data_IF_263099563390
#
_entry.id   IF_263099563390
#
_cell.length_a   1.000
_cell.length_b   1.000
_cell.length_c   1.000
_cell.angle_alpha   90.00
_cell.angle_beta   90.00
_cell.angle_gamma   90.00
#
_symmetry.space_group_name_H-M   'P 1'
#
loop_
_entity.id
_entity.type
_entity.pdbx_description
1 polymer ?
#
# COMPACT_ATOMS: atom_id res chain seq x y z
N UNK A 1 -18.85 -10.63 10.32
CA UNK A 1 -17.13 -11.25 10.84
C UNK A 1 -16.10 -9.91 10.70
N UNK A 2 -15.54 -10.73 12.02
CA UNK A 2 -14.00 -9.42 12.04
C UNK A 2 -12.84 -10.08 11.84
N UNK A 3 -12.56 -9.08 11.09
CA UNK A 3 -11.38 -9.04 10.14
C UNK A 3 -10.13 -9.63 10.68
N UNK A 4 -10.01 -8.79 11.95
CA UNK A 4 -8.83 -8.77 13.09
C UNK A 4 -8.86 -10.65 13.88
N UNK A 5 -10.14 -10.56 14.36
CA UNK A 5 -10.25 -12.05 14.70
C UNK A 5 -10.15 -13.27 13.59
N UNK A 6 -10.45 -12.87 12.27
CA UNK A 6 -9.90 -13.93 11.43
C UNK A 6 -8.46 -14.09 11.46
N UNK A 7 -7.62 -12.77 11.12
CA UNK A 7 -6.25 -13.26 11.48
C UNK A 7 -5.39 -13.71 12.66
N UNK A 8 -6.72 -13.75 13.83
CA UNK A 8 -5.93 -13.42 15.22
C UNK A 8 -4.89 -12.16 15.68
N UNK A 9 -5.28 -11.75 15.07
CA UNK A 9 -4.84 -9.80 15.33
C UNK A 9 -6.04 -9.31 16.34
N UNK A 10 -5.54 -8.62 17.13
CA UNK A 10 -5.97 -7.48 17.82
C UNK A 10 -6.18 -6.38 16.95
N UNK A 11 -7.36 -5.21 17.15
CA UNK A 11 -7.52 -3.87 16.39
C UNK A 11 -6.63 -3.28 16.03
N UNK A 12 -5.53 -3.05 17.06
CA UNK A 12 -4.53 -2.37 17.28
C UNK A 12 -3.21 -2.60 16.95
N UNK A 13 -3.50 -4.02 15.82
CA UNK A 13 -2.57 -4.72 15.24
C UNK A 13 -1.64 -3.50 13.97
N UNK A 14 -0.47 -3.05 13.78
CA UNK A 14 0.17 -2.14 12.58
C UNK A 14 -0.14 -3.59 11.47
N UNK A 15 0.15 -2.90 10.09
CA UNK A 15 0.41 -3.18 8.71
C UNK A 15 1.45 -4.65 8.74
N UNK A 16 2.17 -4.43 9.55
CA UNK A 16 3.85 -5.70 9.55
C UNK A 16 2.94 -6.73 10.08
N UNK A 17 2.11 -6.75 11.58
CA UNK A 17 1.72 -7.52 11.92
C UNK A 17 0.87 -8.36 11.10
N UNK A 18 -0.33 -7.48 10.73
CA UNK A 18 -1.21 -8.35 9.40
C UNK A 18 -0.97 -9.01 8.38
N UNK A 19 -0.02 -8.47 7.75
CA UNK A 19 0.81 -8.93 6.68
C UNK A 19 1.37 -10.34 6.97
N UNK A 20 2.18 -10.52 8.16
CA UNK A 20 2.99 -11.50 8.90
C UNK A 20 1.98 -12.55 9.16
N UNK A 21 0.82 -12.12 9.97
CA UNK A 21 -0.30 -13.13 10.14
C UNK A 21 -0.77 -14.04 9.35
N UNK A 22 -1.26 -13.02 8.28
CA UNK A 22 -1.75 -13.49 6.85
C UNK A 22 -0.79 -14.58 6.03
N UNK A 23 0.47 -14.18 5.91
CA UNK A 23 1.68 -15.02 5.27
C UNK A 23 1.78 -16.70 6.15
N UNK A 24 1.59 -16.66 7.19
CA UNK A 24 1.96 -17.90 7.98
C UNK A 24 0.33 -18.69 8.31
N UNK A 25 -0.82 -17.45 8.04
CA UNK A 25 -2.53 -18.46 8.17
C UNK A 25 -2.57 -18.86 6.88
N UNK A 26 -1.52 -18.76 5.84
CA UNK A 26 -1.86 -19.02 4.04
C UNK A 26 -1.19 -19.94 3.94
N UNK A 27 0.27 -20.17 4.33
CA UNK A 27 1.21 -20.95 4.35
C UNK A 27 0.55 -22.39 4.75
N UNK A 28 -0.13 -22.06 6.09
CA UNK A 28 -0.60 -23.34 6.66
C UNK A 28 -2.07 -23.79 6.12
N UNK A 29 -3.51 -23.23 5.81
CA UNK A 29 -4.18 -23.53 4.99
C UNK A 29 -4.43 -23.47 3.45
N UNK A 30 -3.27 -23.31 2.83
CA UNK A 30 -3.15 -23.30 1.01
C UNK A 30 -3.29 -24.56 0.85
N UNK A 31 -4.45 -24.91 -0.45
CA UNK A 31 -4.75 -26.42 -0.49
C UNK A 31 -3.49 -27.37 -1.14
N UNK A 32 -2.34 -26.76 -1.08
CA UNK A 32 -1.26 -27.12 -1.75
C UNK A 32 -0.56 -28.20 -0.91
N UNK A 33 -0.30 -27.59 0.73
CA UNK A 33 0.04 -27.63 1.65
C UNK A 33 -0.61 -27.87 3.08
N UNK A 34 -1.86 -27.74 2.96
CA UNK A 34 -2.61 -28.47 4.00
C UNK A 34 -3.35 -29.86 3.33
N UNK A 35 -3.44 -30.43 4.15
CA UNK A 35 -4.73 -31.79 4.27
C UNK A 35 -5.55 -31.54 5.17
N UNK A 36 -6.27 -30.64 5.58
CA UNK A 36 -7.40 -30.09 6.56
C UNK A 36 -8.24 -30.04 6.10
N UNK A 37 -9.34 -30.64 6.48
CA UNK A 37 -11.05 -30.63 5.31
C UNK A 37 -11.47 -29.25 5.39
N UNK A 38 -11.10 -28.29 6.41
CA UNK A 38 -11.58 -27.11 6.00
C UNK A 38 -10.64 -26.03 5.42
N UNK A 39 -9.00 -26.51 5.03
CA UNK A 39 -8.54 -25.41 5.12
C UNK A 39 -8.79 -24.43 3.65
N UNK A 40 -9.15 -25.42 2.93
CA UNK A 40 -9.96 -23.99 1.79
C UNK A 40 -10.84 -22.80 2.16
N UNK A 41 -11.90 -23.07 3.03
CA UNK A 41 -12.65 -22.57 3.58
C UNK A 41 -12.11 -21.44 4.32
N UNK A 42 -11.04 -21.98 5.64
CA UNK A 42 -10.38 -20.62 5.86
C UNK A 42 -9.42 -19.61 5.33
N UNK A 43 -8.78 -20.63 4.31
CA UNK A 43 -7.88 -19.91 3.44
C UNK A 43 -8.61 -18.98 2.86
N UNK A 44 -10.27 -18.87 2.02
CA UNK A 44 -10.98 -17.85 1.63
C UNK A 44 -11.18 -17.12 2.80
N UNK A 45 -11.66 -17.11 3.88
CA UNK A 45 -11.67 -16.61 5.17
C UNK A 45 -10.82 -15.26 5.23
N UNK A 46 -9.44 -15.70 5.35
CA UNK A 46 -8.06 -15.42 5.88
C UNK A 46 -7.97 -13.98 4.65
N UNK A 47 -7.92 -14.49 3.69
CA UNK A 47 -7.64 -13.52 2.23
C UNK A 47 -8.86 -12.56 2.14
N UNK A 48 -10.00 -12.87 2.50
CA UNK A 48 -10.93 -11.67 2.59
C UNK A 48 -10.59 -10.59 3.61
N UNK A 49 -10.26 -11.64 4.77
CA UNK A 49 -9.60 -10.26 5.74
C UNK A 49 -8.09 -9.58 5.49
N UNK A 50 -7.29 -10.51 4.95
CA UNK A 50 -6.11 -9.55 4.32
C UNK A 50 -6.44 -8.50 3.42
N UNK A 51 -7.18 -8.77 2.51
CA UNK A 51 -7.85 -7.76 1.25
C UNK A 51 -8.49 -6.42 1.88
N UNK A 52 -9.13 -6.60 2.98
CA UNK A 52 -9.81 -5.46 3.91
C UNK A 52 -8.81 -4.52 4.63
N UNK A 53 -7.70 -5.60 5.42
CA UNK A 53 -6.94 -4.74 6.42
C UNK A 53 -5.29 -4.48 5.84
N UNK A 54 -4.99 -5.13 4.68
CA UNK A 54 -3.64 -5.33 4.38
C UNK A 54 -3.45 -3.79 3.23
N UNK A 55 -4.84 -3.02 2.99
CA UNK A 55 -5.28 -1.69 2.62
C UNK A 55 -5.11 -0.82 3.40
N UNK A 56 -4.75 -0.37 3.90
CA UNK A 56 -4.71 1.15 4.49
C UNK A 56 -5.86 1.91 4.53
N UNK A 57 -5.72 2.08 3.44
CA UNK A 57 -7.49 3.22 2.75
C UNK A 57 -8.69 1.96 2.91
N UNK A 58 -8.79 0.71 2.94
CA UNK A 58 -9.79 -0.09 3.16
C UNK A 58 -10.14 -0.66 4.68
N UNK A 59 -8.76 -0.16 5.35
CA UNK A 59 -8.83 -0.76 6.85
C UNK A 59 -9.20 0.59 7.21
N UNK A 60 -8.72 1.53 7.00
CA UNK A 60 -9.55 2.82 7.69
C UNK A 60 -10.73 2.85 7.46
N UNK A 61 -11.61 2.61 6.30
CA UNK A 61 -13.14 2.56 6.28
C UNK A 61 -13.66 1.35 6.93
N UNK A 62 -13.42 0.52 7.13
CA UNK A 62 -13.13 -0.35 7.78
C UNK A 62 -13.40 -0.29 9.43
N UNK A 63 -12.27 0.17 9.89
CA UNK A 63 -11.92 0.80 11.41
C UNK A 63 -13.16 1.63 11.50
N UNK A 64 -13.43 2.54 10.58
CA UNK A 64 -14.63 3.98 10.79
C UNK A 64 -16.01 3.35 10.81
N UNK A 65 -16.48 2.44 9.89
CA UNK A 65 -17.77 1.78 10.04
C UNK A 65 -17.78 0.65 11.17
N UNK A 66 -16.89 0.31 11.81
CA UNK A 66 -17.18 -0.82 13.03
C UNK A 66 -17.17 0.25 14.28
N UNK A 67 -16.24 1.48 14.08
CA UNK A 67 -16.77 2.30 15.75
C UNK A 67 -17.98 3.47 15.85
N UNK A 68 -18.53 3.54 14.68
CA UNK A 68 -19.73 4.12 14.58
C UNK A 68 -20.32 3.47 13.55
N UNK A 69 -21.54 2.42 14.21
CA UNK A 69 -22.72 2.13 13.35
C UNK A 69 -23.98 2.73 13.11
N UNK A 70 -23.58 4.54 13.40
CA UNK A 70 -24.73 5.38 12.97
C UNK A 70 -24.86 6.33 11.58
N UNK A 71 -24.78 5.53 10.94
CA UNK A 71 -25.04 6.54 9.53
C UNK A 71 -25.85 7.52 10.10
N UNK A 72 -25.80 9.28 10.35
CA UNK A 72 -26.53 9.93 10.54
C UNK A 72 -27.49 10.17 9.44
N UNK A 73 -28.70 9.29 9.45
CA UNK A 73 -29.59 9.46 8.81
C UNK A 73 -29.29 9.32 6.92
N UNK A 74 -28.43 8.36 6.49
CA UNK A 74 -27.72 8.21 5.25
C UNK A 74 -29.62 8.30 4.35
N UNK A 75 -29.39 8.42 3.03
CA UNK A 75 -30.58 8.24 2.39
C UNK A 75 -30.84 6.65 2.14
N UNK A 76 -31.62 6.19 1.67
CA UNK A 76 -31.56 4.64 1.68
C UNK A 76 -30.75 4.07 0.26
N UNK A 77 -31.00 5.47 -0.88
CA UNK A 77 -30.13 5.13 -1.89
C UNK A 77 -28.20 5.29 -1.76
N UNK A 78 -28.40 5.75 -0.57
CA UNK A 78 -26.28 5.81 -0.04
C UNK A 78 -26.59 4.75 0.50
N UNK A 79 -27.29 4.00 1.15
CA UNK A 79 -27.29 2.85 2.12
C UNK A 79 -27.28 1.22 0.68
N UNK A 80 -28.11 1.45 -0.06
CA UNK A 80 -28.23 0.75 -1.02
C UNK A 80 -26.90 0.65 -2.20
N UNK A 81 -26.15 1.94 -2.06
CA UNK A 81 -24.93 2.14 -2.94
C UNK A 81 -23.93 1.30 -2.03
N UNK A 82 -23.58 1.85 -1.14
CA UNK A 82 -22.86 1.52 0.24
C UNK A 82 -22.90 -0.55 0.39
N UNK A 83 -24.03 -0.83 0.19
CA UNK A 83 -24.29 -1.97 0.46
C UNK A 83 -23.75 -2.45 -0.67
N UNK A 84 -24.26 -2.48 -1.67
CA UNK A 84 -23.79 -3.27 -2.89
C UNK A 84 -22.56 -2.91 -3.67
N UNK A 85 -21.93 -1.93 -3.04
CA UNK A 85 -19.82 -1.91 -3.47
C UNK A 85 -19.74 -2.50 -1.76
N UNK A 86 -19.81 -2.78 -1.01
CA UNK A 86 -19.39 -4.03 0.07
C UNK A 86 -19.56 -5.43 -0.37
N UNK A 87 -20.79 -5.22 -1.21
CA UNK A 87 -20.91 -7.20 -1.94
C UNK A 87 -20.01 -6.87 -2.96
N UNK A 88 -19.62 -6.41 -3.56
CA UNK A 88 -19.05 -6.66 -4.84
C UNK A 88 -17.66 -6.41 -4.69
N UNK A 89 -16.81 -5.77 -3.30
CA UNK A 89 -15.59 -5.92 -3.04
C UNK A 89 -15.66 -7.28 -2.37
N UNK A 90 -16.53 -8.41 -1.53
CA UNK A 90 -16.53 -9.35 -0.61
C UNK A 90 -16.44 -10.40 -1.86
N UNK A 91 -17.35 -10.26 -3.34
CA UNK A 91 -17.54 -10.61 -4.67
C UNK A 91 -15.73 -11.14 -5.00
N UNK A 92 -15.40 -9.69 -5.22
CA UNK A 92 -13.85 -9.87 -5.59
C UNK A 92 -13.02 -10.29 -4.97
N UNK A 93 -13.18 -9.93 -3.51
CA UNK A 93 -11.73 -10.26 -2.42
C UNK A 93 -12.19 -11.70 -2.63
N UNK A 94 -13.10 -12.86 -2.77
CA UNK A 94 -13.80 -14.19 -2.67
C UNK A 94 -12.97 -14.93 -3.67
N UNK A 95 -13.26 -13.80 -5.31
CA UNK A 95 -12.81 -14.65 -6.36
C UNK A 95 -11.29 -14.43 -6.42
N UNK A 96 -10.40 -13.53 -6.08
CA UNK A 96 -9.23 -13.43 -5.69
C UNK A 96 -8.35 -14.29 -4.91
N UNK A 97 -9.32 -15.18 -3.74
CA UNK A 97 -9.05 -16.13 -2.58
C UNK A 97 -8.88 -17.23 -3.78
N UNK A 98 -9.48 -17.30 -4.23
CA UNK A 98 -10.46 -18.84 -4.97
C UNK A 98 -9.83 -18.71 -6.23
N UNK A 99 -8.95 -17.47 -6.67
CA UNK A 99 -7.77 -17.64 -7.57
C UNK A 99 -6.40 -18.27 -6.87
N UNK A 100 -6.27 -17.85 -5.91
CA UNK A 100 -4.76 -18.14 -4.95
C UNK A 100 -5.14 -19.93 -4.86
N UNK A 101 -6.17 -20.48 -4.48
CA UNK A 101 -6.45 -21.61 -4.16
C UNK A 101 -6.03 -22.33 -5.08
N UNK A 102 -5.71 -21.54 -6.67
CA UNK A 102 -5.88 -22.40 -7.76
C UNK A 102 -4.03 -22.45 -8.08
N UNK A 103 -3.67 -21.56 -7.34
CA UNK A 103 -2.28 -21.40 -7.77
C UNK A 103 -1.49 -21.94 -6.86
N UNK A 104 0.13 -22.97 -7.23
CA UNK A 104 0.74 -23.27 -6.66
C UNK A 104 1.33 -22.50 -5.23
N UNK A 105 1.53 -23.08 -3.93
CA UNK A 105 1.93 -22.33 -2.81
C UNK A 105 3.33 -20.65 -3.21
N UNK A 106 4.03 -21.76 -3.57
CA UNK A 106 5.38 -21.04 -4.42
C UNK A 106 5.24 -19.71 -4.73
N UNK A 107 4.37 -19.90 -6.10
CA UNK A 107 3.90 -18.79 -7.21
C UNK A 107 3.16 -17.59 -6.46
N UNK A 108 2.30 -18.30 -5.23
CA UNK A 108 1.20 -17.35 -4.55
C UNK A 108 1.97 -16.48 -3.75
N UNK A 109 3.19 -17.06 -2.86
CA UNK A 109 3.98 -16.52 -1.94
C UNK A 109 4.84 -15.26 -2.87
N UNK A 110 5.18 -15.95 -4.13
CA UNK A 110 6.11 -14.60 -4.31
C UNK A 110 4.62 -14.06 -4.97
N UNK A 111 3.90 -13.71 -5.41
CA UNK A 111 3.27 -12.95 -5.99
C UNK A 111 2.75 -11.83 -4.89
N UNK A 112 2.25 -12.63 -3.97
CA UNK A 112 1.42 -11.45 -2.59
C UNK A 112 2.77 -11.32 -1.79
N UNK A 113 3.95 -11.37 -1.94
CA UNK A 113 4.65 -10.98 -0.87
C UNK A 113 5.84 -10.42 -1.31
N UNK A 114 6.43 -11.09 -2.35
CA UNK A 114 7.52 -10.12 -2.98
C UNK A 114 7.31 -8.68 -3.59
N UNK A 115 6.02 -9.13 -3.70
CA UNK A 115 5.74 -7.60 -4.67
C UNK A 115 5.70 -6.60 -4.08
N UNK A 116 5.81 -6.24 -2.79
CA UNK A 116 5.86 -5.53 -1.60
C UNK A 116 7.59 -4.60 -1.80
N UNK A 117 8.40 -5.72 -1.81
CA UNK A 117 9.86 -5.61 -2.15
C UNK A 117 9.65 -4.67 -3.46
N UNK A 118 9.27 -5.44 -4.74
CA UNK A 118 9.10 -4.69 -5.70
C UNK A 118 8.15 -3.40 -6.23
N UNK A 119 7.57 -2.93 -5.53
CA UNK A 119 6.78 -1.66 -4.98
C UNK A 119 7.33 -0.49 -3.97
N UNK A 120 8.00 -1.18 -3.21
CA UNK A 120 8.61 -0.20 -1.99
C UNK A 120 9.68 0.38 -2.71
N UNK A 121 10.62 -0.35 -2.89
CA UNK A 121 11.73 -0.72 -3.99
C UNK A 121 12.18 0.42 -5.26
N UNK A 122 11.37 0.83 -6.14
CA UNK A 122 11.43 1.29 -6.88
C UNK A 122 10.65 2.74 -6.45
N UNK A 123 9.57 2.72 -5.45
CA UNK A 123 9.37 4.36 -4.93
C UNK A 123 10.03 4.91 -3.87
N UNK A 124 11.23 4.19 -2.91
CA UNK A 124 12.05 4.21 -2.25
C UNK A 124 13.76 4.92 -3.03
N UNK A 125 14.02 4.24 -3.85
CA UNK A 125 15.45 4.09 -5.15
C UNK A 125 15.13 5.30 -5.72
N UNK A 126 12.84 6.01 -6.66
CA UNK A 126 13.19 6.95 -6.90
C UNK A 126 13.10 8.51 -6.12
N UNK A 127 12.68 8.56 -5.04
CA UNK A 127 12.94 9.34 -3.86
C UNK A 127 14.09 9.45 -3.56
N UNK A 128 15.35 9.01 -2.58
CA UNK A 128 16.15 8.60 -2.93
C UNK A 128 16.93 9.45 -3.87
N UNK A 129 16.70 8.72 -4.78
CA UNK A 129 17.76 9.12 -6.40
C UNK A 129 17.54 10.87 -6.48
N UNK A 130 16.42 11.05 -6.67
CA UNK A 130 16.02 12.72 -6.22
C UNK A 130 16.62 13.62 -5.47
N UNK A 131 16.37 12.54 -4.34
CA UNK A 131 17.32 13.76 -3.36
C UNK A 131 18.45 13.88 -3.25
N UNK A 132 19.27 12.68 -3.48
CA UNK A 132 20.48 12.53 -3.57
C UNK A 132 21.41 13.83 -5.07
N UNK A 133 20.48 13.03 -5.93
CA UNK A 133 20.90 14.14 -7.48
C UNK A 133 20.98 15.72 -7.39
N UNK A 134 19.89 16.23 -6.41
CA UNK A 134 19.16 17.48 -5.89
C UNK A 134 20.63 17.75 -5.03
N UNK A 135 20.93 16.73 -4.10
CA UNK A 135 21.88 17.10 -2.96
C UNK A 135 23.67 17.60 -3.78
N UNK A 136 23.71 16.68 -4.69
CA UNK A 136 25.46 17.06 -5.53
C UNK A 136 24.60 18.24 -5.92
N UNK A 137 23.35 18.91 -6.91
CA UNK A 137 23.69 19.61 -7.39
C UNK A 137 23.84 20.93 -6.61
N UNK A 138 22.70 20.83 -5.55
CA UNK A 138 23.30 21.88 -3.94
C UNK A 138 24.28 22.14 -3.60
N UNK A 139 25.18 21.05 -3.51
CA UNK A 139 26.74 21.03 -3.03
C UNK A 139 27.57 21.46 -4.31
N UNK A 140 27.77 21.74 -5.51
CA UNK A 140 28.23 22.20 -6.26
C UNK A 140 27.58 23.41 -7.08
N UNK A 141 26.61 24.18 -6.75
CA UNK A 141 25.81 25.55 -6.61
C UNK A 141 26.60 26.03 -5.48
N UNK A 142 26.76 25.47 -4.44
CA UNK A 142 27.30 26.19 -3.06
C UNK A 142 28.85 26.00 -3.23
N UNK A 143 29.82 25.44 -3.58
CA UNK A 143 31.02 25.26 -3.94
C UNK A 143 31.29 26.42 -4.91
N UNK A 144 30.41 26.17 -6.39
CA UNK A 144 30.94 27.22 -6.90
C UNK A 144 30.54 28.78 -6.63
N UNK A 145 29.24 28.77 -5.88
CA UNK A 145 29.26 30.31 -5.25
C UNK A 145 30.10 30.64 -4.34
N UNK A 146 30.87 29.97 -3.99
CA UNK A 146 32.35 30.27 -2.69
C UNK A 146 33.20 30.75 -3.73
N UNK A 147 33.10 30.61 -4.90
CA UNK A 147 34.16 31.21 -5.61
C UNK A 147 34.35 32.34 -6.28
N UNK A 148 32.69 33.32 -5.82
CA UNK A 148 32.88 34.47 -5.78
C UNK A 148 32.77 36.05 -4.74
N UNK A 149 33.17 36.44 -4.63
CA UNK A 149 34.16 37.15 -3.44
C UNK A 149 32.30 38.22 -2.88
N UNK A 150 31.86 39.15 -4.45
CA UNK A 150 31.27 39.53 -4.01
C UNK A 150 29.28 39.44 -3.89
N UNK A 151 28.91 37.99 -4.53
CA UNK A 151 27.87 37.93 -4.79
C UNK A 151 27.83 36.16 -4.41
N UNK A 152 29.28 35.75 -4.05
CA UNK A 152 28.74 34.25 -3.58
C UNK A 152 27.69 33.77 -2.56
N UNK A 153 27.56 34.43 -1.08
CA UNK A 153 27.33 34.19 -0.20
C UNK A 153 25.82 34.45 -0.28
N UNK A 154 25.20 35.65 -0.84
CA UNK A 154 23.86 35.71 -0.65
C UNK A 154 22.79 34.62 -2.02
N UNK A 155 23.85 34.22 -2.97
CA UNK A 155 23.57 33.15 -4.39
C UNK A 155 23.56 31.97 -3.27
N UNK A 156 24.45 31.83 -2.60
CA UNK A 156 24.29 30.32 -2.22
C UNK A 156 22.90 30.15 -0.74
N UNK A 157 22.58 31.06 0.19
CA UNK A 157 21.32 31.02 1.24
C UNK A 157 20.16 31.20 -0.07
N UNK A 158 20.42 31.99 -1.09
CA UNK A 158 19.00 31.77 -1.63
C UNK A 158 19.05 30.51 -2.43
N UNK A 159 20.03 29.94 -3.08
CA UNK A 159 19.78 28.50 -3.49
C UNK A 159 19.14 27.05 -2.51
N UNK A 160 20.04 27.49 -1.10
CA UNK A 160 19.37 26.87 -0.11
C UNK A 160 17.72 26.80 0.37
N UNK A 161 17.49 27.93 0.44
CA UNK A 161 16.34 28.16 0.67
C UNK A 161 15.51 27.50 -0.13
N UNK A 162 15.24 27.41 -1.65
CA UNK A 162 14.41 27.07 -2.69
C UNK A 162 14.91 25.53 -2.75
N UNK A 163 16.04 24.88 -2.07
CA UNK A 163 16.51 22.96 -2.36
C UNK A 163 15.13 22.51 -1.86
N UNK A 164 14.98 22.62 -0.61
CA UNK A 164 13.92 22.33 0.52
C UNK A 164 12.87 22.09 -0.05
N UNK A 165 12.81 23.19 -0.57
CA UNK A 165 10.54 22.81 -0.68
C UNK A 165 10.96 21.96 -1.97
N UNK A 166 12.02 22.73 -3.21
CA UNK A 166 12.26 21.98 -4.03
C UNK A 166 11.96 20.63 -4.31
N UNK A 167 13.15 19.65 -3.56
CA UNK A 167 12.86 18.10 -3.20
C UNK A 167 11.52 17.65 -2.96
N UNK A 168 10.63 18.13 -1.74
CA UNK A 168 9.77 17.91 -0.92
C UNK A 168 8.54 18.01 -2.55
N UNK A 169 8.83 18.72 -3.00
CA UNK A 169 7.61 19.31 -4.25
C UNK A 169 8.11 18.33 -5.67
N UNK A 170 9.33 17.88 -5.89
CA UNK A 170 9.67 16.90 -6.79
C UNK A 170 9.12 15.53 -6.86
N UNK A 171 9.78 15.08 -5.37
CA UNK A 171 9.04 13.60 -4.65
C UNK A 171 7.78 13.11 -4.69
N UNK A 172 7.02 14.57 -4.45
CA UNK A 172 5.57 14.28 -4.23
C UNK A 172 5.22 14.25 -6.05
N UNK A 173 5.60 14.31 -6.68
CA UNK A 173 5.27 14.64 -8.41
C UNK A 173 5.52 13.23 -8.83
N UNK A 174 7.00 12.68 -8.40
CA UNK A 174 7.23 11.35 -8.91
C UNK A 174 6.46 10.71 -7.66
N UNK A 175 6.10 10.10 -6.52
CA UNK A 175 4.70 9.80 -6.26
C UNK A 175 3.31 9.92 -7.13
N UNK A 176 2.85 10.55 -7.62
CA UNK A 176 2.09 11.05 -7.63
C UNK A 176 1.69 10.16 -9.45
N UNK A 177 2.99 10.28 -10.09
CA UNK A 177 3.52 10.14 -11.45
C UNK A 177 3.42 8.43 -11.35
N UNK A 178 3.93 7.87 -10.48
CA UNK A 178 4.48 6.23 -10.12
C UNK A 178 3.14 5.78 -9.70
N UNK A 179 2.29 6.53 -9.15
CA UNK A 179 1.04 6.04 -8.27
C UNK A 179 -0.05 5.66 -9.47
N UNK A 180 -0.05 6.47 -10.79
CA UNK A 180 -0.63 6.24 -12.09
C UNK A 180 -0.63 5.33 -12.72
N UNK A 181 0.95 5.63 -13.16
CA UNK A 181 1.72 4.16 -14.01
C UNK A 181 0.89 3.22 -13.07
N UNK A 182 1.18 2.77 -12.36
CA UNK A 182 0.70 1.56 -11.30
C UNK A 182 -1.33 1.39 -11.74
N UNK A 183 -1.57 2.29 -11.49
CA UNK A 183 -3.01 2.27 -11.29
C UNK A 183 -3.43 2.04 -13.18
N UNK A 184 -2.37 2.39 -14.24
CA UNK A 184 -3.05 2.24 -15.61
C UNK A 184 -2.60 0.89 -16.11
N UNK A 185 -0.99 0.69 -15.68
CA UNK A 185 -1.10 -1.45 -15.49
C UNK A 185 -2.01 -1.83 -15.45
N UNK A 186 -2.40 -2.05 -14.15
CA UNK A 186 -3.45 -2.69 -14.15
C UNK A 186 -5.01 -2.73 -14.43
N UNK A 187 -4.91 -1.59 -15.05
CA UNK A 187 -5.95 -1.42 -15.92
C UNK A 187 -5.92 -1.97 -17.52
N UNK A 188 -4.38 -2.47 -17.92
CA UNK A 188 -4.36 -2.75 -19.15
C UNK A 188 -3.53 -4.62 -18.96
N UNK A 189 -3.63 -5.03 -17.28
CA UNK A 189 -3.71 -6.40 -17.45
C UNK A 189 -4.89 -6.84 -16.98
N UNK A 190 -6.46 -6.24 -17.10
CA UNK A 190 -7.83 -6.71 -16.80
C UNK A 190 -8.19 -6.51 -18.38
#
# INVERSE_FOLDING_TARGET
MDFYQVLGLTHTADAAAIRAAYRNLAKRYHPDVSELPDAHARFIAITEAYEVLGDPIARERYDRTRASPSPKRASAATEARYARETQARQQAARAKAEEYVRMRYDQFDADVFDSVAAYVVPKMLGCFGIGLMASVVLVIVVVVSLQFEDWGRPVAILAAMGFIPGIVYASMLFDEWHNKRQVDRKRRER
#
